data_IF_128754383534
#
_entry.id   IF_128754383534
#
_cell.length_a   1.000
_cell.length_b   1.000
_cell.length_c   1.000
_cell.angle_alpha   90.00
_cell.angle_beta   90.00
_cell.angle_gamma   90.00
#
_symmetry.space_group_name_H-M   'P 1'
#
loop_
_entity.id
_entity.type
_entity.pdbx_description
1 polymer ?
#
# COMPACT_ATOMS: atom_id res chain seq x y z
N UNK A 1 -35.29 -21.01 6.83
CA UNK A 1 -34.68 -22.20 6.44
C UNK A 1 -33.86 -22.63 6.70
N UNK A 2 -33.81 -23.56 7.48
CA UNK A 2 -32.59 -24.06 8.35
C UNK A 2 -31.30 -24.27 7.46
N UNK A 3 -30.36 -23.93 7.75
CA UNK A 3 -28.86 -24.06 7.08
C UNK A 3 -28.84 -25.31 7.38
N UNK A 4 -28.71 -26.13 6.15
CA UNK A 4 -28.17 -27.84 6.10
C UNK A 4 -26.68 -27.74 5.39
N UNK A 5 -26.45 -26.53 5.08
CA UNK A 5 -25.13 -26.66 4.39
C UNK A 5 -24.29 -26.74 5.82
N UNK A 6 -22.87 -27.57 6.07
CA UNK A 6 -21.69 -27.88 6.88
C UNK A 6 -20.50 -27.26 6.29
N UNK A 7 -19.74 -26.51 6.99
CA UNK A 7 -18.53 -25.98 6.89
C UNK A 7 -17.87 -26.81 6.47
N UNK A 8 -16.74 -26.52 5.44
CA UNK A 8 -15.55 -27.22 4.78
C UNK A 8 -14.80 -27.81 6.30
N UNK A 9 -14.77 -29.24 6.21
CA UNK A 9 -13.73 -29.90 7.43
C UNK A 9 -12.04 -29.46 6.87
N UNK A 10 -11.13 -28.75 7.44
CA UNK A 10 -9.80 -28.41 7.11
C UNK A 10 -9.07 -29.44 7.97
N UNK A 11 -8.17 -30.35 7.74
CA UNK A 11 -7.09 -31.47 8.15
C UNK A 11 -5.80 -30.62 7.75
N UNK A 12 -4.81 -30.72 8.73
CA UNK A 12 -3.72 -29.96 8.62
C UNK A 12 -2.40 -31.08 8.24
N UNK A 13 -2.06 -31.41 7.05
CA UNK A 13 -0.83 -32.22 6.44
C UNK A 13 0.41 -31.53 7.34
N UNK A 14 0.58 -32.90 7.72
CA UNK A 14 1.89 -33.41 8.40
C UNK A 14 3.17 -33.08 7.27
N UNK A 15 4.44 -32.52 7.37
CA UNK A 15 5.31 -32.43 6.10
C UNK A 15 6.89 -32.54 7.42
N UNK A 16 7.29 -33.05 6.34
CA UNK A 16 9.16 -33.47 6.80
C UNK A 16 9.83 -32.23 5.62
N UNK A 17 9.22 -32.45 4.68
CA UNK A 17 9.67 -31.78 3.15
C UNK A 17 8.78 -30.33 2.82
N UNK A 18 8.49 -29.40 3.01
CA UNK A 18 7.54 -28.45 3.15
C UNK A 18 7.62 -27.34 1.92
N UNK A 19 8.64 -27.38 1.54
CA UNK A 19 8.38 -26.89 0.12
C UNK A 19 8.64 -27.85 -1.11
N UNK A 20 8.61 -29.25 -1.02
CA UNK A 20 8.39 -30.14 -1.87
C UNK A 20 7.14 -29.98 -1.60
N UNK A 21 6.51 -30.65 -0.41
CA UNK A 21 5.05 -30.97 -0.29
C UNK A 21 4.22 -29.70 -0.31
N UNK A 22 4.47 -28.40 -0.49
CA UNK A 22 3.87 -27.17 -0.90
C UNK A 22 3.74 -27.39 -2.62
N UNK A 23 4.81 -27.43 -3.07
CA UNK A 23 4.69 -27.76 -4.72
C UNK A 23 3.67 -28.91 -5.38
N UNK A 24 3.75 -29.93 -4.43
CA UNK A 24 2.30 -31.11 -4.81
C UNK A 24 1.17 -30.56 -4.99
N UNK A 25 0.37 -30.92 -6.19
CA UNK A 25 -0.76 -30.28 -6.46
C UNK A 25 -1.79 -31.37 -5.67
N UNK A 26 -2.33 -30.65 -4.61
CA UNK A 26 -3.56 -31.66 -4.21
C UNK A 26 -4.88 -31.86 -4.86
N UNK A 27 -5.11 -33.07 -5.42
CA UNK A 27 -6.53 -33.10 -6.08
C UNK A 27 -7.42 -33.10 -4.84
N UNK A 28 -7.95 -32.24 -4.60
CA UNK A 28 -8.78 -31.97 -3.17
C UNK A 28 -10.40 -31.39 -4.32
N UNK A 29 -10.87 -32.00 -4.63
CA UNK A 29 -12.32 -32.24 -5.18
C UNK A 29 -13.31 -31.18 -4.66
N UNK A 30 -13.52 -30.22 -5.05
CA UNK A 30 -14.24 -28.57 -5.17
C UNK A 30 -15.23 -28.93 -4.17
N UNK A 31 -16.36 -30.08 -4.44
CA UNK A 31 -17.42 -30.63 -3.35
C UNK A 31 -16.91 -31.60 -2.50
N UNK A 32 -15.78 -31.73 -1.78
CA UNK A 32 -15.16 -32.47 -1.30
C UNK A 32 -15.69 -31.45 0.26
N UNK A 33 -16.20 -32.37 0.98
CA UNK A 33 -16.94 -31.52 2.77
C UNK A 33 -15.46 -31.37 3.48
N UNK A 34 -14.23 -32.24 3.28
CA UNK A 34 -13.26 -32.57 4.09
C UNK A 34 -12.01 -32.04 2.95
N UNK A 35 -11.37 -31.09 3.43
CA UNK A 35 -9.89 -31.11 2.83
C UNK A 35 -8.46 -31.22 3.59
N UNK A 36 -7.55 -31.46 3.16
CA UNK A 36 -6.12 -31.30 3.86
C UNK A 36 -5.61 -30.26 3.01
N UNK A 37 -4.62 -29.30 3.80
CA UNK A 37 -3.84 -28.49 3.21
C UNK A 37 -2.71 -28.69 3.99
N UNK A 38 -1.24 -28.13 3.62
CA UNK A 38 -0.33 -27.70 4.22
C UNK A 38 -0.41 -25.89 4.77
N UNK A 39 -0.39 -25.33 6.10
CA UNK A 39 0.30 -24.51 6.07
C UNK A 39 1.31 -24.62 7.21
N UNK A 40 2.57 -23.86 6.63
CA UNK A 40 3.72 -24.05 6.65
C UNK A 40 4.28 -22.62 7.42
N UNK A 41 5.47 -22.18 8.44
CA UNK A 41 6.31 -21.27 8.75
C UNK A 41 7.74 -21.77 8.62
N UNK A 42 7.95 -21.36 7.57
CA UNK A 42 9.35 -21.68 6.94
C UNK A 42 10.39 -21.09 7.27
N UNK A 43 10.84 -21.10 8.60
CA UNK A 43 11.79 -19.98 8.72
C UNK A 43 13.65 -20.25 8.78
N UNK A 44 13.85 -18.80 8.75
CA UNK A 44 15.57 -20.04 8.43
C UNK A 44 15.57 -19.88 6.78
N UNK A 45 17.50 -19.79 6.71
CA UNK A 45 17.48 -19.98 5.50
C UNK A 45 18.13 -22.02 5.63
N UNK A 46 18.09 -22.30 4.86
CA UNK A 46 18.37 -23.70 4.81
C UNK A 46 20.03 -24.01 4.32
N UNK A 47 20.48 -23.81 3.41
CA UNK A 47 21.94 -23.78 2.87
C UNK A 47 22.40 -22.56 2.93
N UNK A 48 22.41 -21.76 1.58
CA UNK A 48 22.55 -20.10 1.57
C UNK A 48 21.67 -19.09 0.87
N UNK A 49 21.58 -18.08 0.71
CA UNK A 49 21.11 -16.95 0.53
C UNK A 49 20.47 -17.43 -0.93
N UNK A 50 21.50 -17.68 -2.04
CA UNK A 50 20.77 -17.84 -2.97
C UNK A 50 20.07 -19.18 -3.53
N UNK A 51 20.42 -20.39 -2.65
CA UNK A 51 19.43 -21.30 -2.55
C UNK A 51 18.26 -21.00 -2.10
N UNK A 52 17.84 -20.00 -1.25
CA UNK A 52 16.80 -19.88 -0.59
C UNK A 52 16.26 -19.02 -1.95
N UNK A 53 16.74 -18.40 -2.37
CA UNK A 53 15.97 -17.18 -3.60
C UNK A 53 15.63 -18.61 -4.93
N UNK A 54 16.39 -19.47 -5.21
CA UNK A 54 16.02 -20.24 -6.05
C UNK A 54 15.21 -20.94 -6.18
N UNK A 55 14.93 -21.37 -4.61
CA UNK A 55 13.56 -22.26 -3.92
C UNK A 55 12.11 -21.22 -3.98
N UNK A 56 12.62 -19.97 -3.83
CA UNK A 56 11.36 -19.19 -4.41
C UNK A 56 11.12 -19.19 -5.87
N UNK A 57 12.02 -19.08 -6.89
CA UNK A 57 11.72 -18.68 -7.71
C UNK A 57 11.61 -20.21 -8.53
N UNK A 58 11.74 -21.27 -8.31
CA UNK A 58 11.65 -22.77 -8.92
C UNK A 58 9.55 -22.95 -8.71
N UNK A 59 9.23 -22.16 -7.18
CA UNK A 59 7.58 -22.45 -6.97
C UNK A 59 7.13 -21.64 -7.37
N UNK A 60 7.80 -20.12 -7.99
CA UNK A 60 7.20 -19.24 -9.04
C UNK A 60 7.06 -19.73 -10.21
N UNK A 61 8.08 -20.63 -10.89
CA UNK A 61 7.95 -20.91 -12.33
C UNK A 61 7.18 -22.31 -12.10
N UNK A 62 7.02 -22.53 -11.58
CA UNK A 62 6.11 -24.16 -11.07
C UNK A 62 4.71 -23.53 -11.04
N UNK A 63 4.19 -22.73 -10.01
CA UNK A 63 2.87 -22.78 -10.31
C UNK A 63 2.87 -21.59 -11.74
N UNK A 64 3.25 -20.44 -11.85
CA UNK A 64 3.06 -20.09 -13.34
C UNK A 64 3.01 -20.80 -14.61
N UNK A 65 3.83 -21.91 -14.71
CA UNK A 65 2.97 -23.02 -15.47
C UNK A 65 2.05 -24.21 -15.25
N UNK A 66 1.02 -23.86 -14.37
CA UNK A 66 0.17 -24.92 -13.99
C UNK A 66 -1.14 -24.03 -13.57
N UNK A 67 -1.89 -23.84 -15.18
CA UNK A 67 -2.66 -22.89 -15.24
C UNK A 67 -3.87 -23.54 -14.11
N UNK A 68 -4.28 -24.87 -13.87
CA UNK A 68 -5.11 -25.23 -13.28
C UNK A 68 -5.50 -24.58 -11.64
N UNK A 69 -3.87 -24.37 -10.93
CA UNK A 69 -4.15 -23.90 -9.67
C UNK A 69 -4.01 -22.60 -9.43
N UNK A 70 -4.57 -21.86 -8.86
CA UNK A 70 -4.68 -20.35 -8.15
C UNK A 70 -3.35 -19.72 -7.38
N UNK A 71 -2.62 -19.15 -8.06
CA UNK A 71 -0.99 -19.40 -7.07
C UNK A 71 -1.19 -17.77 -6.79
N UNK A 72 -0.58 -17.07 -5.40
CA UNK A 72 -0.33 -15.97 -4.69
C UNK A 72 0.79 -15.66 -4.53
N UNK A 73 1.60 -14.90 -4.40
CA UNK A 73 3.00 -14.61 -3.74
C UNK A 73 2.76 -12.90 -3.22
N UNK A 74 3.44 -13.02 -1.89
CA UNK A 74 2.82 -11.85 -1.11
C UNK A 74 4.30 -11.62 -0.73
N UNK A 75 4.44 -10.06 -0.53
CA UNK A 75 5.51 -9.53 0.56
C UNK A 75 4.94 -8.67 1.84
N UNK A 76 3.63 -8.39 1.06
CA UNK A 76 2.63 -7.34 2.43
C UNK A 76 1.36 -7.33 2.04
N UNK A 77 0.11 -7.08 2.92
CA UNK A 77 -1.23 -7.16 1.97
C UNK A 77 -1.42 -5.69 1.84
N UNK A 78 -2.04 -5.98 0.75
CA UNK A 78 -2.86 -4.00 0.40
C UNK A 78 -3.71 -3.39 1.10
N UNK A 79 -3.12 -2.23 1.18
CA UNK A 79 -3.36 -1.30 2.12
C UNK A 79 -5.03 -0.54 1.82
N UNK A 80 -5.95 0.05 2.40
CA UNK A 80 -7.00 0.31 2.06
C UNK A 80 -6.64 1.87 2.00
N UNK A 81 -6.73 2.68 1.19
CA UNK A 81 -6.73 4.23 1.36
C UNK A 81 -8.22 5.01 0.35
N UNK A 82 -8.81 4.10 -0.44
CA UNK A 82 -10.09 4.95 -0.75
C UNK A 82 -11.15 4.82 0.20
N UNK A 83 -11.18 6.41 0.83
CA UNK A 83 -12.44 6.40 1.71
C UNK A 83 -13.78 5.85 0.60
N UNK A 84 -14.63 5.70 -0.20
CA UNK A 84 -15.99 5.00 -0.29
C UNK A 84 -15.93 3.79 -0.32
N UNK A 85 -14.93 3.15 -0.23
CA UNK A 85 -14.18 1.69 -0.26
C UNK A 85 -13.93 1.46 1.51
N UNK A 86 -13.55 2.25 2.10
CA UNK A 86 -13.75 2.17 3.96
C UNK A 86 -14.73 2.50 4.10
N UNK A 87 -15.97 3.23 3.87
CA UNK A 87 -17.09 3.48 4.19
C UNK A 87 -18.05 2.47 3.94
N UNK A 88 -18.10 1.51 2.76
CA UNK A 88 -18.68 0.77 1.82
C UNK A 88 -18.09 -0.92 3.03
N UNK A 89 -17.10 -0.89 3.21
CA UNK A 89 -16.34 -1.82 3.88
C UNK A 89 -17.14 -1.70 5.55
N UNK A 90 -17.09 -0.16 6.34
CA UNK A 90 -17.71 -0.43 7.45
C UNK A 90 -19.11 -0.84 7.33
N UNK A 91 -19.68 -0.12 6.71
CA UNK A 91 -21.15 -0.37 6.62
C UNK A 91 -21.01 -2.05 6.67
N UNK A 92 -20.74 -2.43 5.75
CA UNK A 92 -20.54 -4.08 5.87
C UNK A 92 -20.41 -4.66 7.25
N UNK A 93 -19.22 -4.33 7.99
CA UNK A 93 -18.58 -4.45 9.41
C UNK A 93 -20.09 -3.90 10.11
N UNK A 94 -20.55 -2.93 10.71
CA UNK A 94 -22.07 -2.31 11.18
C UNK A 94 -22.93 -3.62 11.31
N UNK A 95 -23.36 -3.80 9.93
CA UNK A 95 -23.82 -4.94 9.87
C UNK A 95 -23.74 -6.04 10.20
N UNK A 96 -22.77 -6.93 9.97
CA UNK A 96 -22.05 -8.20 10.53
C UNK A 96 -21.89 -7.58 12.35
N UNK A 97 -21.46 -6.85 12.73
CA UNK A 97 -21.41 -6.53 14.05
C UNK A 97 -22.43 -6.72 15.21
N UNK A 98 -23.41 -6.50 14.51
CA UNK A 98 -25.14 -6.53 14.47
C UNK A 98 -25.49 -8.14 14.69
N UNK A 99 -25.02 -8.60 13.91
CA UNK A 99 -25.26 -10.12 14.12
C UNK A 99 -24.52 -11.03 14.97
N UNK A 100 -23.32 -10.80 15.27
CA UNK A 100 -22.27 -10.85 15.59
C UNK A 100 -22.11 -11.00 17.44
N UNK A 101 -22.90 -9.79 17.83
CA UNK A 101 -23.34 -9.60 19.17
C UNK A 101 -24.22 -9.63 19.64
N UNK A 102 -25.37 -10.63 18.84
CA UNK A 102 -26.72 -10.75 19.27
C UNK A 102 -26.81 -12.50 19.60
N UNK A 103 -27.12 -12.08 20.90
CA UNK A 103 -27.10 -13.73 21.52
C UNK A 103 -27.64 -14.64 21.12
N UNK A 104 -28.78 -14.46 20.32
CA UNK A 104 -29.98 -15.45 19.27
C UNK A 104 -29.56 -14.79 17.55
N UNK A 105 -28.47 -14.62 17.41
CA UNK A 105 -28.43 -15.08 15.96
C UNK A 105 -28.70 -16.63 15.39
N UNK A 106 -29.34 -16.59 15.38
CA UNK A 106 -29.39 -18.50 14.54
C UNK A 106 -28.25 -18.49 13.57
N UNK A 107 -28.42 -19.72 12.53
CA UNK A 107 -27.49 -20.01 12.13
C UNK A 107 -27.07 -19.32 10.70
N UNK A 108 -29.10 -18.96 10.54
CA UNK A 108 -30.23 -18.76 9.40
C UNK A 108 -29.72 -17.41 8.71
N UNK A 109 -29.80 -16.32 10.20
CA UNK A 109 -29.27 -15.01 9.93
C UNK A 109 -27.76 -14.57 9.64
N UNK A 110 -27.10 -15.51 10.26
CA UNK A 110 -25.51 -15.58 9.71
C UNK A 110 -25.24 -15.99 8.67
N UNK A 111 -25.56 -16.63 7.86
CA UNK A 111 -25.97 -17.11 6.36
C UNK A 111 -26.49 -16.18 5.69
N UNK A 112 -27.74 -15.33 5.95
CA UNK A 112 -28.33 -14.88 4.92
C UNK A 112 -27.62 -13.24 4.97
N UNK A 113 -26.74 -13.18 5.90
CA UNK A 113 -26.01 -11.46 6.04
C UNK A 113 -24.90 -12.30 4.95
N UNK A 114 -24.45 -10.56 3.55
CA UNK A 114 -23.54 -10.65 2.99
C UNK A 114 -22.79 -10.55 3.73
N UNK A 115 -21.57 -10.93 3.14
CA UNK A 115 -19.53 -10.51 3.63
C UNK A 115 -19.39 -10.59 2.43
N UNK A 116 -19.07 -9.53 1.50
CA UNK A 116 -17.89 -9.36 0.40
C UNK A 116 -18.76 -9.64 -0.79
N UNK A 117 -17.91 -10.36 -2.21
CA UNK A 117 -17.95 -11.05 -2.85
C UNK A 117 -18.18 -12.48 -2.66
N UNK A 118 -19.42 -12.99 -2.52
CA UNK A 118 -20.24 -14.22 -2.61
C UNK A 118 -19.17 -15.19 -3.54
N UNK A 119 -19.04 -16.43 -2.75
CA UNK A 119 -18.11 -17.59 -3.55
C UNK A 119 -19.48 -18.47 -4.14
N UNK A 120 -18.92 -18.88 -5.41
CA UNK A 120 -20.00 -20.09 -5.77
C UNK A 120 -20.09 -21.52 -5.78
N UNK A 121 -19.82 -21.21 -4.81
CA UNK A 121 -19.96 -23.01 -3.66
C UNK A 121 -20.35 -22.61 -2.67
N UNK A 122 -21.20 -22.74 -1.79
CA UNK A 122 -22.34 -22.73 -0.72
C UNK A 122 -20.90 -23.28 0.77
N UNK A 123 -20.61 -24.34 0.52
CA UNK A 123 -19.89 -24.75 1.55
C UNK A 123 -18.46 -23.72 1.94
N UNK A 124 -17.92 -23.39 0.56
CA UNK A 124 -16.91 -22.12 0.89
C UNK A 124 -17.15 -20.86 1.20
N UNK A 125 -18.79 -20.81 0.80
CA UNK A 125 -19.09 -19.49 1.31
C UNK A 125 -19.73 -19.82 2.59
N UNK A 126 -20.27 -20.67 3.07
CA UNK A 126 -20.56 -20.73 4.64
C UNK A 126 -19.42 -20.60 5.57
N UNK A 127 -18.44 -21.44 4.64
CA UNK A 127 -16.63 -21.63 5.71
C UNK A 127 -16.38 -20.37 5.52
N UNK A 128 -16.51 -19.52 4.79
CA UNK A 128 -15.67 -18.16 4.59
C UNK A 128 -16.13 -17.10 6.15
N UNK A 129 -17.80 -17.46 6.05
CA UNK A 129 -18.93 -16.58 7.34
C UNK A 129 -18.58 -17.13 8.45
N UNK A 130 -18.19 -18.27 9.05
CA UNK A 130 -18.16 -18.81 10.13
C UNK A 130 -16.02 -18.83 10.78
N UNK A 131 -15.82 -18.65 9.49
CA UNK A 131 -13.94 -18.14 9.66
C UNK A 131 -13.80 -16.76 10.02
N UNK A 132 -14.51 -16.05 9.31
CA UNK A 132 -14.75 -14.54 9.46
C UNK A 132 -14.66 -14.43 10.95
N UNK A 133 -16.06 -14.87 11.54
CA UNK A 133 -16.63 -14.78 13.18
C UNK A 133 -15.52 -14.87 13.70
N UNK A 134 -14.75 -16.33 13.76
CA UNK A 134 -13.85 -16.47 14.33
C UNK A 134 -12.63 -15.47 14.61
N UNK A 135 -12.07 -15.30 13.44
CA UNK A 135 -10.94 -14.01 13.07
C UNK A 135 -11.34 -12.76 13.89
N UNK A 136 -12.22 -12.13 14.06
CA UNK A 136 -12.72 -11.42 14.64
C UNK A 136 -12.92 -11.61 16.23
N UNK A 137 -13.22 -12.91 16.80
CA UNK A 137 -12.98 -13.63 17.77
C UNK A 137 -11.37 -13.71 18.80
N UNK A 138 -11.04 -14.03 17.45
CA UNK A 138 -8.72 -14.22 18.07
C UNK A 138 -8.26 -13.07 18.21
N UNK A 139 -8.96 -12.19 17.58
CA UNK A 139 -8.20 -10.47 17.33
C UNK A 139 -8.77 -9.89 18.58
N UNK A 140 -9.88 -10.02 19.35
CA UNK A 140 -10.46 -9.55 20.12
C UNK A 140 -9.37 -10.00 21.54
N UNK A 141 -9.73 -11.44 21.46
CA UNK A 141 -8.93 -12.58 22.61
C UNK A 141 -7.21 -12.44 22.59
N UNK A 142 -6.55 -11.76 21.57
CA UNK A 142 -5.15 -11.42 21.28
C UNK A 142 -4.82 -9.46 21.72
N UNK A 143 -6.13 -9.16 21.88
CA UNK A 143 -5.95 -7.59 21.61
C UNK A 143 -7.06 -7.24 22.47
N UNK A 144 -7.04 -7.40 24.27
CA UNK A 144 -7.82 -7.63 24.84
C UNK A 144 -8.51 -6.24 25.36
N UNK A 145 -7.09 -4.96 24.88
CA UNK A 145 -7.73 -3.71 25.16
C UNK A 145 -7.74 -3.06 24.10
N UNK A 146 -8.09 -3.84 23.22
CA UNK A 146 -9.10 -2.65 21.79
C UNK A 146 -10.06 -2.10 22.14
N UNK A 147 -10.65 -1.56 21.64
CA UNK A 147 -11.87 -0.38 21.93
C UNK A 147 -12.56 -0.50 20.51
N UNK A 148 -13.95 -0.09 20.47
CA UNK A 148 -14.32 -0.60 18.97
C UNK A 148 -13.69 -0.27 17.90
N UNK A 149 -13.48 1.11 18.01
CA UNK A 149 -12.66 1.99 16.70
C UNK A 149 -11.50 1.00 16.23
N UNK A 150 -10.52 0.37 17.03
CA UNK A 150 -9.28 -0.11 16.79
C UNK A 150 -9.59 -1.65 16.16
N UNK A 151 -10.99 -2.25 16.63
CA UNK A 151 -11.54 -3.44 16.19
C UNK A 151 -12.22 -2.99 14.88
N UNK A 152 -12.77 -2.15 14.49
CA UNK A 152 -13.68 -1.71 13.53
C UNK A 152 -12.60 -1.29 12.28
N UNK A 153 -11.38 -0.73 12.75
CA UNK A 153 -10.04 -0.50 11.47
C UNK A 153 -9.72 -1.73 11.11
N UNK A 154 -9.40 -3.11 12.01
CA UNK A 154 -8.82 -4.28 12.19
C UNK A 154 -10.02 -4.92 10.95
N UNK A 155 -10.78 -4.88 11.06
CA UNK A 155 -12.02 -5.71 10.28
C UNK A 155 -11.97 -4.65 8.78
N UNK A 156 -12.27 -3.91 8.77
CA UNK A 156 -12.11 -2.70 7.28
C UNK A 156 -10.68 -3.59 6.46
N UNK A 157 -9.87 -3.19 6.95
CA UNK A 157 -8.79 -4.26 6.74
C UNK A 157 -8.72 -5.51 6.18
N UNK A 158 -9.64 -6.08 6.99
CA UNK A 158 -9.53 -7.66 6.95
C UNK A 158 -10.69 -7.75 5.68
N UNK A 159 -11.91 -7.14 5.49
CA UNK A 159 -12.80 -7.28 4.48
C UNK A 159 -11.87 -6.34 3.23
N UNK A 160 -11.24 -5.41 2.95
CA UNK A 160 -10.59 -5.51 2.25
C UNK A 160 -9.33 -6.65 1.26
N UNK A 161 -8.86 -7.46 2.16
CA UNK A 161 -8.28 -8.36 1.54
C UNK A 161 -9.37 -9.37 1.00
N UNK A 162 -10.21 -9.66 1.75
CA UNK A 162 -11.05 -10.80 1.25
C UNK A 162 -11.94 -10.33 -0.12
N UNK A 163 -11.80 -9.33 -0.69
CA UNK A 163 -12.47 -8.50 -1.77
C UNK A 163 -10.76 -8.54 -2.71
N UNK A 164 -9.75 -8.02 -2.29
CA UNK A 164 -8.99 -8.18 -3.04
C UNK A 164 -8.47 -9.59 -3.23
N UNK A 165 -8.09 -10.36 -2.94
CA UNK A 165 -7.13 -11.90 -2.97
C UNK A 165 -8.63 -12.48 -3.21
N UNK A 166 -9.58 -13.07 -2.42
CA UNK A 166 -10.44 -14.42 -2.88
C UNK A 166 -10.74 -14.03 -4.54
N UNK A 167 -10.87 -13.62 -4.99
CA UNK A 167 -11.56 -13.68 -6.27
C UNK A 167 -10.67 -13.83 -7.12
N UNK A 168 -9.28 -13.61 -6.74
CA UNK A 168 -7.75 -14.13 -7.46
C UNK A 168 -7.46 -15.70 -7.16
N UNK A 169 -7.94 -16.06 -5.89
CA UNK A 169 -7.69 -17.16 -6.02
C UNK A 169 -8.88 -18.61 -5.84
N UNK A 170 -9.87 -17.86 -6.05
CA UNK A 170 -11.52 -18.90 -6.27
C UNK A 170 -11.85 -18.31 -7.51
N UNK A 171 -11.35 -18.77 -8.04
CA UNK A 171 -11.92 -17.85 -9.74
C UNK A 171 -12.84 -19.02 -10.02
N UNK A 172 -13.95 -18.96 -11.54
CA UNK A 172 -14.80 -19.98 -11.26
C UNK A 172 -14.73 -21.61 -11.78
N UNK A 173 -13.31 -22.14 -12.10
CA UNK A 173 -12.67 -23.23 -12.17
C UNK A 173 -11.67 -24.02 -11.99
N UNK A 174 -10.91 -23.54 -10.76
CA UNK A 174 -9.82 -24.29 -10.40
C UNK A 174 -10.02 -25.31 -9.62
N UNK A 175 -9.85 -26.58 -10.15
CA UNK A 175 -9.97 -28.08 -9.27
C UNK A 175 -8.89 -27.94 -8.35
N UNK A 176 -8.35 -27.62 -8.04
CA UNK A 176 -6.95 -27.85 -7.06
C UNK A 176 -6.81 -26.84 -6.40
N UNK A 177 -6.23 -27.18 -4.88
CA UNK A 177 -6.17 -26.49 -3.71
C UNK A 177 -5.33 -25.31 -4.20
N UNK A 178 -5.70 -23.68 -3.97
CA UNK A 178 -5.49 -22.50 -4.35
C UNK A 178 -3.53 -22.64 -3.28
N UNK A 179 -2.95 -21.76 -3.78
CA UNK A 179 -1.09 -21.79 -3.39
C UNK A 179 -0.94 -20.03 -3.09
N UNK A 180 -0.77 -20.17 -1.88
CA UNK A 180 -0.15 -18.58 -0.96
C UNK A 180 0.88 -18.93 -0.43
N UNK A 181 1.87 -18.19 -0.97
CA UNK A 181 3.35 -17.53 -0.55
C UNK A 181 3.30 -16.39 0.55
N UNK A 182 3.56 -16.31 1.16
CA UNK A 182 4.16 -14.91 1.73
C UNK A 182 5.17 -14.66 2.70
N UNK A 183 6.08 -14.02 2.00
CA UNK A 183 7.48 -13.79 2.11
C UNK A 183 8.51 -12.25 2.74
N UNK A 184 8.74 -12.38 4.17
CA UNK A 184 9.51 -11.22 4.87
C UNK A 184 8.60 -10.96 6.09
N UNK A 185 8.67 -9.86 6.73
CA UNK A 185 8.24 -9.37 8.00
C UNK A 185 6.38 -9.59 7.76
N UNK A 186 6.22 -10.05 8.41
CA UNK A 186 4.58 -10.70 8.62
C UNK A 186 3.99 -9.75 9.98
N UNK A 187 3.10 -8.74 10.31
CA UNK A 187 2.10 -8.46 11.27
C UNK A 187 1.25 -9.46 12.11
N UNK A 188 1.10 -9.73 12.88
CA UNK A 188 -0.06 -10.51 13.70
C UNK A 188 -1.58 -10.53 12.85
N UNK A 189 -1.58 -9.29 12.24
CA UNK A 189 -3.49 -9.32 11.41
C UNK A 189 -3.12 -9.62 10.28
N UNK A 190 -2.09 -10.22 9.83
CA UNK A 190 -1.89 -10.46 8.21
C UNK A 190 -1.55 -11.63 8.42
N UNK A 191 -0.93 -12.25 9.49
CA UNK A 191 -1.24 -13.57 9.81
C UNK A 191 -2.49 -14.72 10.02
N UNK A 192 -3.75 -13.53 10.52
CA UNK A 192 -4.43 -13.79 10.87
C UNK A 192 -5.42 -14.16 9.79
N UNK A 193 -4.43 -13.21 8.83
CA UNK A 193 -5.30 -13.66 7.31
C UNK A 193 -5.51 -14.47 6.80
N UNK A 194 -3.89 -15.25 6.81
CA UNK A 194 -3.12 -16.17 6.32
C UNK A 194 -3.80 -17.15 6.69
N UNK A 195 -3.99 -17.43 8.06
CA UNK A 195 -5.05 -18.64 9.12
C UNK A 195 -6.29 -18.35 8.51
N UNK A 196 -6.96 -17.57 7.72
CA UNK A 196 -8.29 -17.37 7.33
C UNK A 196 -8.23 -18.11 6.08
N UNK A 197 -7.23 -17.85 4.83
CA UNK A 197 -7.11 -18.07 3.74
C UNK A 197 -6.75 -20.07 3.59
N UNK A 198 -5.86 -20.28 4.88
CA UNK A 198 -5.88 -21.94 4.93
C UNK A 198 -7.29 -22.83 5.77
N UNK A 199 -7.90 -22.16 5.84
CA UNK A 199 -9.69 -21.88 6.48
C UNK A 199 -10.26 -22.94 5.43
N UNK A 200 -9.74 -21.79 4.24
CA UNK A 200 -10.87 -21.76 3.38
C UNK A 200 -10.28 -22.98 1.92
N UNK A 201 -9.63 -23.72 2.57
CA UNK A 201 -8.38 -24.90 2.01
C UNK A 201 -7.29 -24.36 1.02
N UNK A 202 -6.84 -22.75 1.41
CA UNK A 202 -5.50 -22.65 0.56
C UNK A 202 -4.61 -23.66 1.07
N UNK A 203 -3.42 -23.60 0.08
CA UNK A 203 -2.30 -24.11 1.06
C UNK A 203 -1.36 -22.80 1.19
N UNK A 204 -0.62 -22.54 2.38
CA UNK A 204 -0.04 -21.70 2.86
C UNK A 204 1.26 -21.88 3.67
N UNK A 205 2.29 -21.09 2.66
CA UNK A 205 3.64 -21.45 3.12
C UNK A 205 4.26 -19.71 3.51
N UNK A 206 4.12 -19.27 4.72
CA UNK A 206 4.80 -17.76 5.43
C UNK A 206 6.41 -18.45 5.64
N UNK A 207 7.48 -17.75 4.55
CA UNK A 207 8.59 -17.46 4.64
C UNK A 207 9.34 -16.65 5.13
N UNK A 208 9.97 -16.47 6.26
CA UNK A 208 11.03 -15.38 6.72
C UNK A 208 12.22 -16.53 6.64
N UNK A 209 12.92 -15.37 6.12
CA UNK A 209 14.79 -15.89 6.54
C UNK A 209 15.50 -14.81 8.03
N UNK A 210 14.75 -14.27 8.73
CA UNK A 210 15.33 -13.64 9.96
C UNK A 210 14.69 -14.37 11.02
N UNK A 211 13.48 -14.47 11.27
CA UNK A 211 12.84 -14.70 12.14
C UNK A 211 11.11 -15.36 12.08
N UNK A 212 11.04 -15.99 13.27
CA UNK A 212 9.40 -16.27 13.46
C UNK A 212 8.51 -15.07 14.13
N UNK A 213 7.13 -15.27 13.77
CA UNK A 213 6.43 -14.64 14.48
C UNK A 213 6.50 -14.34 15.87
N UNK A 214 7.01 -13.36 16.84
CA UNK A 214 6.69 -13.14 18.54
C UNK A 214 5.23 -13.22 18.80
N UNK A 215 5.28 -14.08 20.12
CA UNK A 215 3.80 -14.03 20.56
C UNK A 215 2.58 -14.86 19.34
N UNK A 216 2.76 -15.47 19.36
CA UNK A 216 2.15 -16.63 17.71
C UNK A 216 0.84 -16.54 18.66
N UNK A 217 -0.44 -16.47 17.91
CA UNK A 217 -1.56 -17.09 18.43
C UNK A 217 -2.15 -18.19 18.51
N UNK A 218 -2.39 -18.97 19.87
CA UNK A 218 -1.79 -20.10 20.13
C UNK A 218 -2.82 -21.32 19.65
N UNK A 219 -3.91 -20.94 18.67
CA UNK A 219 -4.70 -21.04 17.69
C UNK A 219 -4.34 -21.15 16.05
N UNK A 220 -3.32 -20.54 15.96
CA UNK A 220 -2.75 -20.62 14.83
C UNK A 220 -1.14 -21.80 14.71
N UNK A 221 -0.55 -21.42 16.00
CA UNK A 221 -0.06 -22.44 16.51
C UNK A 221 0.00 -23.66 16.40
N UNK A 222 -0.95 -24.12 16.63
CA UNK A 222 -1.61 -25.32 16.95
C UNK A 222 -2.11 -26.07 15.51
N UNK A 223 -2.28 -25.03 14.33
CA UNK A 223 -2.96 -25.13 13.34
C UNK A 223 -2.10 -24.73 11.60
N UNK A 224 0.01 -24.77 12.12
CA UNK A 224 0.37 -24.58 11.20
C UNK A 224 2.11 -25.26 11.67
N UNK A 225 2.52 -25.57 10.86
CA UNK A 225 3.54 -26.93 10.82
C UNK A 225 4.82 -25.64 10.32
N UNK A 226 6.02 -25.28 12.25
CA UNK A 226 6.95 -24.51 11.91
C UNK A 226 8.14 -25.35 11.56
N UNK A 227 8.85 -24.82 10.54
CA UNK A 227 9.93 -25.75 10.00
C UNK A 227 10.92 -24.71 9.95
N UNK A 228 12.15 -25.14 10.53
CA UNK A 228 12.98 -24.08 10.79
C UNK A 228 14.55 -24.73 10.50
N UNK A 229 15.42 -23.55 9.68
CA UNK A 229 16.23 -24.06 8.42
C UNK A 229 17.34 -24.07 9.65
N UNK A 230 18.84 -24.18 8.52
CA UNK A 230 19.61 -24.62 9.47
C UNK A 230 20.63 -22.68 10.32
N UNK A 231 20.35 -21.66 9.45
CA UNK A 231 20.83 -20.70 9.82
C UNK A 231 20.02 -19.40 9.68
N UNK A 232 19.31 -18.60 10.53
CA UNK A 232 18.82 -17.60 10.52
C UNK A 232 19.70 -16.16 9.99
N UNK A 233 19.16 -15.31 9.05
CA UNK A 233 20.03 -14.28 8.74
C UNK A 233 19.40 -13.00 8.52
N UNK A 234 20.06 -12.29 9.72
CA UNK A 234 19.18 -10.72 10.39
C UNK A 234 19.59 -9.79 9.12
N UNK A 235 20.18 -9.60 8.08
CA UNK A 235 20.54 -8.96 6.88
C UNK A 235 19.32 -8.67 6.03
N UNK A 236 18.65 -7.74 5.61
CA UNK A 236 17.85 -7.86 4.46
C UNK A 236 18.15 -8.68 3.25
N UNK A 237 17.16 -10.04 2.94
CA UNK A 237 17.78 -10.65 1.98
C UNK A 237 16.79 -10.16 0.70
N UNK A 238 17.06 -9.57 -0.28
CA UNK A 238 16.46 -9.25 -1.54
C UNK A 238 15.81 -10.42 -2.32
N UNK A 239 14.61 -10.11 -2.34
CA UNK A 239 13.81 -11.63 -2.85
C UNK A 239 13.61 -10.71 -4.34
N UNK A 240 14.04 -11.59 -5.35
CA UNK A 240 13.86 -11.29 -7.08
C UNK A 240 11.97 -10.92 -6.80
N UNK A 241 11.67 -9.54 -7.95
CA UNK A 241 10.49 -9.61 -8.10
C UNK A 241 9.81 -10.56 -8.77
N UNK A 242 8.63 -10.63 -8.77
CA UNK A 242 7.82 -12.05 -9.90
C UNK A 242 6.27 -10.95 -9.86
N UNK A 243 6.31 -11.65 -11.22
CA UNK A 243 5.10 -10.91 -12.41
C UNK A 243 4.72 -12.12 -12.82
N UNK A 244 3.41 -13.00 -12.64
CA UNK A 244 2.69 -13.88 -12.69
C UNK A 244 2.22 -13.82 -14.03
N UNK A 245 2.86 -14.69 -14.83
CA UNK A 245 2.85 -14.51 -16.80
C UNK A 245 1.14 -14.23 -16.51
N UNK A 246 0.22 -13.01 -17.16
CA UNK A 246 -0.63 -12.93 -17.06
C UNK A 246 -1.01 -13.69 -18.79
N UNK A 247 -2.41 -14.83 -18.36
CA UNK A 247 -3.07 -14.80 -19.39
C UNK A 247 -3.64 -13.64 -19.12
N UNK A 248 -3.76 -12.89 -20.35
CA UNK A 248 -4.30 -11.60 -21.47
C UNK A 248 -5.63 -11.69 -21.70
N UNK A 249 -6.82 -11.17 -20.42
CA UNK A 249 -8.11 -10.86 -21.21
C UNK A 249 -8.05 -9.82 -20.50
N UNK A 250 -8.30 -8.54 -21.02
CA UNK A 250 -8.70 -6.89 -20.48
C UNK A 250 -9.67 -7.08 -20.58
N UNK A 251 -10.48 -6.62 -20.05
CA UNK A 251 -12.40 -6.20 -20.22
C UNK A 251 -11.92 -5.11 -20.85
N UNK A 252 -12.61 -5.46 -22.21
CA UNK A 252 -12.27 -4.13 -22.94
C UNK A 252 -13.11 -2.26 -23.21
N UNK A 253 -12.07 -1.84 -22.45
CA UNK A 253 -12.55 -0.39 -22.86
C UNK A 253 -11.90 0.13 -24.24
N UNK A 254 -12.83 0.86 -24.74
CA UNK A 254 -13.02 1.16 -26.31
C UNK A 254 -12.02 2.25 -27.02
N UNK A 255 -11.61 2.22 -28.26
CA UNK A 255 -10.04 2.35 -28.87
C UNK A 255 -10.57 4.15 -29.51
N UNK A 256 -9.40 4.62 -29.28
CA UNK A 256 -8.75 5.54 -30.54
C UNK A 256 -7.50 5.80 -30.54
N UNK A 257 -6.61 6.06 -31.74
CA UNK A 257 -5.96 5.67 -32.38
C UNK A 257 -4.23 5.58 -32.62
N UNK A 258 -3.53 4.96 -33.33
CA UNK A 258 -2.19 4.54 -33.38
C UNK A 258 -1.07 6.13 -34.10
N UNK A 259 -0.54 6.43 -33.38
CA UNK A 259 0.56 6.85 -34.23
C UNK A 259 2.25 5.91 -33.94
N UNK A 260 2.55 5.79 -34.24
CA UNK A 260 4.38 4.79 -33.95
C UNK A 260 5.40 5.98 -34.51
N UNK A 261 6.21 6.21 -33.55
CA UNK A 261 7.93 6.20 -33.83
C UNK A 261 9.02 5.35 -33.58
N UNK A 262 9.82 4.89 -33.61
CA UNK A 262 10.73 3.62 -33.01
C UNK A 262 11.75 4.23 -32.60
N UNK A 263 12.03 3.08 -31.90
CA UNK A 263 13.37 2.91 -31.28
C UNK A 263 14.50 4.08 -31.65
N UNK A 264 15.18 4.61 -30.70
CA UNK A 264 17.19 4.28 -30.44
C UNK A 264 17.50 4.08 -29.27
N UNK A 265 18.10 3.33 -29.49
CA UNK A 265 19.13 2.76 -27.97
C UNK A 265 20.50 3.90 -28.28
N UNK A 266 20.89 4.92 -26.85
CA UNK A 266 21.66 5.59 -27.56
C UNK A 266 22.78 5.40 -26.30
N UNK A 267 23.69 4.39 -26.22
CA UNK A 267 25.28 4.44 -25.39
C UNK A 267 25.61 6.25 -25.84
N UNK A 268 25.84 6.82 -24.31
CA UNK A 268 26.48 7.56 -24.95
C UNK A 268 27.09 8.43 -23.30
N UNK A 269 28.27 7.98 -23.19
CA UNK A 269 29.57 8.17 -21.86
C UNK A 269 29.73 10.23 -22.14
N UNK A 270 29.77 11.03 -20.81
CA UNK A 270 30.91 12.14 -20.87
C UNK A 270 29.71 13.42 -21.92
N UNK A 271 29.32 14.07 -20.69
CA UNK A 271 30.09 15.51 -20.49
C UNK A 271 29.42 15.77 -19.11
N UNK A 272 30.79 15.97 -18.30
CA UNK A 272 30.65 16.47 -16.58
C UNK A 272 31.62 17.79 -17.23
N UNK A 273 30.94 19.10 -17.32
CA UNK A 273 31.73 20.28 -17.03
C UNK A 273 30.89 21.55 -17.49
N UNK A 274 30.20 22.24 -16.46
CA UNK A 274 30.75 23.66 -16.50
C UNK A 274 29.66 24.27 -15.48
N UNK A 275 30.38 24.46 -14.19
CA UNK A 275 29.58 25.44 -12.65
C UNK A 275 28.61 26.13 -12.84
N UNK A 276 28.14 26.40 -12.36
CA UNK A 276 27.69 27.78 -11.97
C UNK A 276 28.01 27.57 -10.41
N UNK A 277 28.77 28.73 -9.53
CA UNK A 277 28.91 29.06 -8.35
C UNK A 277 27.54 29.21 -7.76
N UNK A 278 26.30 27.92 -7.37
CA UNK A 278 25.66 28.15 -6.06
C UNK A 278 26.58 27.32 -5.39
N UNK A 279 26.56 28.41 -3.86
CA UNK A 279 26.54 28.23 -2.71
C UNK A 279 25.45 27.46 -2.05
N UNK A 280 25.87 26.41 -1.44
CA UNK A 280 24.59 25.59 -0.62
C UNK A 280 24.11 26.85 0.07
N UNK A 281 22.91 27.23 0.22
CA UNK A 281 22.35 28.01 1.38
C UNK A 281 22.19 27.29 2.92
N UNK A 282 22.47 28.20 3.26
CA UNK A 282 22.11 27.68 4.99
C UNK A 282 20.75 27.67 5.19
N UNK A 283 20.58 26.74 6.53
CA UNK A 283 19.11 26.64 6.41
C UNK A 283 18.21 27.66 7.32
N UNK A 284 18.99 28.62 7.56
CA UNK A 284 17.74 29.97 8.06
C UNK A 284 17.31 30.70 6.29
N UNK A 285 18.57 30.23 5.63
CA UNK A 285 18.00 30.78 4.09
C UNK A 285 17.23 29.75 3.39
N UNK A 286 17.37 28.62 3.72
CA UNK A 286 15.96 27.68 3.16
C UNK A 286 15.02 28.05 3.95
N UNK A 287 14.65 27.98 4.75
CA UNK A 287 13.45 28.38 6.49
C UNK A 287 12.93 29.59 5.79
N UNK A 288 13.93 30.50 5.48
CA UNK A 288 12.80 31.70 4.13
C UNK A 288 12.40 31.38 3.16
N UNK A 289 11.96 30.81 2.34
CA UNK A 289 11.46 29.90 1.30
C UNK A 289 9.83 29.25 1.71
N UNK A 290 9.96 29.26 3.19
CA UNK A 290 8.56 28.53 3.42
C UNK A 290 7.27 29.75 2.87
N UNK A 291 7.25 30.76 2.71
CA UNK A 291 6.35 31.50 2.33
C UNK A 291 6.14 31.19 0.97
N UNK A 292 6.45 30.20 -0.04
CA UNK A 292 6.77 29.45 -0.77
C UNK A 292 5.48 27.99 -0.89
N UNK A 293 5.02 27.50 0.22
CA UNK A 293 5.12 26.68 0.90
C UNK A 293 3.50 26.92 1.99
N UNK A 294 2.37 26.46 1.24
CA UNK A 294 1.18 27.03 1.86
C UNK A 294 0.10 26.02 2.54
N UNK A 295 -0.20 26.21 3.64
CA UNK A 295 -1.27 24.96 4.16
C UNK A 295 -2.62 25.58 3.23
N UNK A 296 -3.47 24.11 3.08
CA UNK A 296 -4.61 23.95 2.77
C UNK A 296 -5.60 23.34 3.46
N UNK A 297 -7.16 23.64 3.88
CA UNK A 297 -7.71 23.01 4.27
C UNK A 297 -9.01 22.68 2.81
N UNK A 298 -9.38 21.61 3.45
CA UNK A 298 -10.51 21.54 2.27
C UNK A 298 -11.75 21.14 2.64
N UNK A 299 -12.65 21.63 1.89
CA UNK A 299 -14.09 21.71 2.61
C UNK A 299 -15.16 21.19 1.63
N UNK A 300 -16.02 20.52 2.39
CA UNK A 300 -17.05 20.02 1.48
C UNK A 300 -18.39 20.48 1.54
N UNK A 301 -19.53 20.16 0.46
CA UNK A 301 -20.42 20.77 0.41
C UNK A 301 -21.31 21.64 1.36
N UNK A 302 -21.35 21.26 2.85
CA UNK A 302 -21.76 21.27 3.95
C UNK A 302 -21.09 22.49 4.90
N UNK A 303 -20.12 23.08 4.30
CA UNK A 303 -18.94 23.70 4.53
C UNK A 303 -18.16 23.09 5.95
N UNK A 304 -18.20 21.82 6.44
CA UNK A 304 -17.24 21.31 6.64
C UNK A 304 -15.75 20.61 6.20
N UNK A 305 -14.83 20.68 7.44
CA UNK A 305 -13.43 20.39 6.99
C UNK A 305 -13.12 19.03 7.16
N UNK A 306 -12.84 18.80 5.81
CA UNK A 306 -12.45 17.11 5.41
C UNK A 306 -11.37 16.74 5.96
N UNK A 307 -10.03 17.79 5.67
CA UNK A 307 -9.02 17.42 5.99
C UNK A 307 -8.15 18.69 5.49
N UNK A 308 -6.67 18.48 6.22
CA UNK A 308 -5.93 19.49 5.86
C UNK A 308 -4.36 19.04 5.39
N UNK A 309 -4.03 19.67 4.37
CA UNK A 309 -2.92 19.69 4.31
C UNK A 309 -1.38 20.69 3.55
N UNK A 310 -0.10 20.67 2.44
CA UNK A 310 0.20 20.91 2.19
C UNK A 310 0.04 21.28 0.81
N UNK A 311 0.55 22.15 0.28
CA UNK A 311 0.89 22.80 -1.10
C UNK A 311 2.23 23.86 -1.51
N UNK A 312 2.36 23.57 -2.60
CA UNK A 312 3.65 24.63 -3.26
C UNK A 312 3.51 25.35 -4.28
N UNK A 313 4.03 26.37 -3.93
CA UNK A 313 3.79 27.31 -5.22
C UNK A 313 4.61 27.41 -6.36
N UNK A 314 4.04 26.86 -7.86
CA UNK A 314 5.12 26.57 -9.09
C UNK A 314 4.82 27.49 -9.56
N UNK A 315 3.94 28.89 -9.91
CA UNK A 315 3.88 30.03 -10.42
C UNK A 315 3.55 31.30 -9.81
N UNK A 316 3.67 32.40 -10.03
CA UNK A 316 4.09 33.39 -9.79
C UNK A 316 2.41 33.88 -9.42
N UNK A 317 1.26 33.32 -10.07
CA UNK A 317 0.03 33.66 -10.60
C UNK A 317 -0.61 33.05 -9.79
N UNK A 318 0.14 32.07 -8.56
CA UNK A 318 -0.84 31.34 -7.99
C UNK A 318 -1.55 30.32 -8.09
N UNK A 319 -0.66 29.43 -8.80
CA UNK A 319 -0.66 27.94 -9.22
C UNK A 319 -0.32 27.19 -7.98
N UNK A 320 -1.05 26.13 -7.38
CA UNK A 320 -0.26 25.59 -6.07
C UNK A 320 0.16 23.76 -6.68
N UNK A 321 1.12 23.30 -6.51
CA UNK A 321 1.55 22.04 -6.58
C UNK A 321 1.04 21.34 -4.89
N UNK A 322 -0.41 20.37 -5.14
CA UNK A 322 -0.27 19.52 -3.78
C UNK A 322 -0.11 17.84 -4.37
N UNK A 323 -0.62 17.02 -3.24
CA UNK A 323 -0.74 15.75 -3.81
C UNK A 323 -2.27 15.85 -3.80
N UNK A 324 -2.97 14.83 -4.72
CA UNK A 324 -4.30 14.42 -5.23
C UNK A 324 -5.09 14.25 -3.84
N UNK A 325 -4.31 13.35 -3.11
CA UNK A 325 -5.19 12.98 -1.77
C UNK A 325 -5.34 13.95 -0.68
N UNK A 326 -4.64 14.93 -0.22
CA UNK A 326 -5.12 15.78 -0.01
C UNK A 326 -6.36 17.06 -0.51
N UNK A 327 -6.48 17.30 -1.68
CA UNK A 327 -7.45 18.11 -2.53
C UNK A 327 -8.55 16.77 -2.88
N UNK A 328 -8.61 16.07 -3.07
CA UNK A 328 -9.72 15.30 -3.93
C UNK A 328 -10.96 14.90 -3.09
N UNK A 329 -12.12 15.03 -3.83
CA UNK A 329 -13.30 15.14 -3.33
C UNK A 329 -13.65 16.24 -2.34
N UNK A 330 -12.91 17.87 -2.44
CA UNK A 330 -13.00 18.43 -2.08
C UNK A 330 -14.20 19.51 -2.59
N UNK A 331 -15.05 20.19 -2.19
CA UNK A 331 -16.04 21.04 -2.73
C UNK A 331 -15.26 22.51 -3.40
N UNK A 332 -14.66 23.17 -1.93
CA UNK A 332 -13.75 24.13 -2.64
C UNK A 332 -12.85 23.88 -1.33
N UNK A 333 -11.99 24.57 -1.67
CA UNK A 333 -10.57 24.81 -0.49
C UNK A 333 -10.08 26.21 0.74
N UNK A 334 -9.71 26.06 1.15
CA UNK A 334 -9.06 27.43 1.59
C UNK A 334 -7.65 27.38 1.77
N UNK A 335 -6.66 28.21 1.42
CA UNK A 335 -5.57 28.13 1.08
C UNK A 335 -4.17 28.92 2.20
N UNK A 336 -3.89 29.07 2.61
CA UNK A 336 -3.19 29.98 4.27
C UNK A 336 -1.63 30.10 4.10
N UNK A 337 -1.07 31.09 3.81
CA UNK A 337 0.30 31.71 3.41
C UNK A 337 0.82 31.51 4.76
N UNK A 338 1.94 31.69 5.30
CA UNK A 338 2.65 31.99 6.58
C UNK A 338 2.70 33.16 6.99
N UNK A 339 2.92 34.31 5.80
CA UNK A 339 2.85 35.69 6.64
C UNK A 339 1.55 36.20 6.35
N UNK A 340 0.61 35.97 6.10
CA UNK A 340 -0.79 36.25 5.49
C UNK A 340 -2.07 35.92 6.89
N UNK A 341 -2.76 36.74 7.26
CA UNK A 341 -3.83 36.84 8.18
C UNK A 341 -4.84 36.32 7.14
N UNK A 342 -5.21 36.44 6.03
CA UNK A 342 -5.68 36.08 5.34
C UNK A 342 -6.09 34.85 4.94
N UNK A 343 -7.06 34.32 4.54
CA UNK A 343 -7.45 32.92 4.16
C UNK A 343 -8.11 33.15 2.66
N UNK A 344 -7.84 32.21 1.93
CA UNK A 344 -7.50 32.32 0.20
C UNK A 344 -8.40 31.29 0.24
N UNK A 345 -9.97 31.93 -0.36
CA UNK A 345 -10.98 30.76 -1.02
C UNK A 345 -10.68 30.00 -2.05
N UNK A 346 -10.52 29.09 -2.67
CA UNK A 346 -11.16 28.79 -4.04
C UNK A 346 -12.01 27.68 -4.19
N UNK A 347 -11.91 27.42 -5.32
CA UNK A 347 -13.08 25.95 -5.83
C UNK A 347 -11.81 25.83 -7.33
N UNK A 348 -10.90 26.72 -7.60
CA UNK A 348 -10.23 26.41 -8.80
C UNK A 348 -9.47 24.82 -8.57
N UNK A 349 -9.86 23.96 -9.02
CA UNK A 349 -9.17 23.06 -9.21
C UNK A 349 -8.95 22.36 -11.09
N UNK A 350 -7.53 22.71 -10.99
CA UNK A 350 -7.25 22.89 -12.19
C UNK A 350 -6.97 21.79 -13.21
N UNK A 351 -5.93 20.70 -12.23
CA UNK A 351 -5.21 19.55 -12.97
C UNK A 351 -4.97 18.56 -11.99
N UNK A 352 -5.19 16.76 -12.16
CA UNK A 352 -4.78 16.18 -11.42
C UNK A 352 -4.32 14.56 -12.42
N UNK A 353 -2.94 14.14 -11.52
CA UNK A 353 -2.96 12.85 -11.60
C UNK A 353 -2.95 11.74 -10.90
N UNK A 354 -3.67 11.17 -11.07
CA UNK A 354 -4.22 9.80 -10.48
C UNK A 354 -2.66 9.14 -9.70
N UNK A 355 -2.20 8.49 -10.29
CA UNK A 355 -1.13 7.65 -10.59
C UNK A 355 0.00 8.29 -9.74
N UNK A 356 0.19 9.37 -9.94
CA UNK A 356 1.54 10.35 -9.08
C UNK A 356 0.83 10.85 -8.11
N UNK A 357 -0.61 10.88 -7.42
CA UNK A 357 -1.12 11.69 -6.47
C UNK A 357 -0.22 13.17 -6.45
N UNK A 358 -0.65 13.68 -7.70
CA UNK A 358 -0.71 14.99 -8.24
C UNK A 358 -1.45 16.07 -8.28
N UNK A 359 -1.74 16.97 -7.73
CA UNK A 359 -2.85 17.91 -8.10
C UNK A 359 -2.70 19.39 -8.08
N UNK A 360 -3.22 19.92 -9.04
CA UNK A 360 -2.64 21.86 -9.66
C UNK A 360 -4.59 22.47 -8.53
N UNK A 361 -4.26 23.11 -7.68
CA UNK A 361 -5.48 23.90 -7.56
C UNK A 361 -4.86 25.75 -7.87
N UNK A 362 -5.89 26.44 -7.69
CA UNK A 362 -5.00 28.14 -8.30
C UNK A 362 -5.96 29.07 -7.60
N UNK A 363 -5.49 30.04 -6.69
CA UNK A 363 -6.03 31.13 -6.28
C UNK A 363 -5.05 32.39 -6.83
N UNK A 364 -6.15 33.38 -6.86
CA UNK A 364 -5.94 34.35 -7.37
C UNK A 364 -5.17 35.54 -6.81
N UNK A 365 -3.72 35.58 -6.43
CA UNK A 365 -2.84 36.43 -5.65
C UNK A 365 -1.72 35.95 -6.11
N UNK A 366 -0.90 37.04 -6.35
CA UNK A 366 0.64 37.04 -6.70
C UNK A 366 1.39 36.37 -5.71
N UNK A 367 2.00 35.69 -5.95
CA UNK A 367 2.94 34.62 -5.36
C UNK A 367 4.37 34.73 -6.09
N UNK A 368 5.23 34.10 -4.82
CA UNK A 368 7.30 33.84 -5.14
C UNK A 368 7.11 32.07 -5.25
N UNK A 369 7.36 31.51 -6.38
CA UNK A 369 7.30 29.68 -6.54
C UNK A 369 8.82 29.61 -6.37
N UNK A 370 8.34 28.24 -6.08
CA UNK A 370 9.70 27.55 -6.18
C UNK A 370 10.48 27.18 -7.43
N UNK A 371 11.59 27.62 -7.46
CA UNK A 371 12.29 26.77 -9.08
C UNK A 371 12.42 24.90 -8.56
N UNK A 372 11.76 24.33 -9.48
CA UNK A 372 11.76 23.00 -9.68
C UNK A 372 13.25 22.79 -9.96
N UNK A 373 14.13 21.75 -9.69
CA UNK A 373 14.81 20.73 -10.35
C UNK A 373 14.94 19.94 -10.91
N UNK A 374 15.17 20.40 -12.29
CA UNK A 374 15.19 19.46 -13.66
C UNK A 374 16.96 18.93 -14.57
N UNK A 375 17.72 19.76 -13.56
CA UNK A 375 19.23 19.08 -13.73
C UNK A 375 19.37 17.87 -12.80
N UNK A 376 20.74 17.22 -13.22
CA UNK A 376 21.17 16.51 -12.47
C UNK A 376 20.76 15.41 -11.13
N UNK A 377 20.59 14.18 -11.61
CA UNK A 377 20.22 13.28 -10.51
C UNK A 377 20.71 13.05 -9.17
N UNK A 378 19.47 13.38 -8.00
CA UNK A 378 19.82 13.48 -6.69
C UNK A 378 20.15 11.78 -6.95
N UNK A 379 21.42 11.69 -5.63
CA UNK A 379 21.98 10.73 -5.24
C UNK A 379 21.66 10.20 -3.50
N UNK A 380 21.97 9.54 -3.47
CA UNK A 380 21.58 8.56 -2.16
C UNK A 380 22.99 9.71 -1.11
N UNK A 381 22.40 10.17 0.12
CA UNK A 381 23.24 10.40 1.26
C UNK A 381 23.03 11.96 0.57
N UNK A 382 22.28 12.41 -0.31
CA UNK A 382 22.97 14.13 -0.17
C UNK A 382 21.94 14.62 0.63
N UNK A 383 21.73 15.91 1.61
CA UNK A 383 21.44 16.61 1.99
C UNK A 383 19.95 16.92 1.34
N UNK A 384 18.79 17.12 2.17
CA UNK A 384 17.68 17.56 1.87
C UNK A 384 17.13 18.26 3.15
N UNK A 385 15.93 19.57 2.61
CA UNK A 385 15.62 20.12 3.90
C UNK A 385 13.61 19.85 3.53
N UNK A 386 12.43 19.84 3.99
CA UNK A 386 11.46 19.50 4.03
C UNK A 386 10.75 20.45 4.39
N UNK A 387 9.65 21.22 4.25
CA UNK A 387 8.80 21.64 4.23
C UNK A 387 6.92 21.88 4.31
N UNK A 388 6.41 22.15 5.47
CA UNK A 388 5.15 21.83 5.07
C UNK A 388 4.43 22.19 6.43
N UNK A 389 3.37 22.16 6.56
CA UNK A 389 2.42 22.31 7.65
C UNK A 389 1.62 21.42 8.65
N UNK A 390 2.53 20.61 9.13
CA UNK A 390 2.06 19.60 10.37
C UNK A 390 1.22 20.19 11.26
N UNK A 391 -0.14 19.38 11.04
CA UNK A 391 -0.86 19.28 12.57
C UNK A 391 -1.69 20.89 12.43
N UNK A 392 -1.77 21.79 11.51
CA UNK A 392 -2.04 23.06 11.34
C UNK A 392 -1.01 23.98 12.37
N UNK A 393 0.04 23.70 12.64
CA UNK A 393 1.13 25.00 12.87
C UNK A 393 2.26 24.84 11.53
N UNK A 394 1.70 26.67 11.29
CA UNK A 394 2.52 26.68 9.68
C UNK A 394 3.90 26.27 9.92
N UNK A 395 4.10 25.87 8.57
CA UNK A 395 5.27 25.14 7.91
C UNK A 395 6.58 24.88 8.64
N UNK A 396 6.52 23.87 9.55
CA UNK A 396 7.68 23.36 9.90
C UNK A 396 8.88 22.87 9.36
N UNK A 397 9.86 23.50 9.08
CA UNK A 397 11.03 22.90 8.68
C UNK A 397 12.04 22.08 9.02
N UNK A 398 12.09 20.81 8.51
CA UNK A 398 13.07 19.98 8.80
C UNK A 398 14.29 19.48 7.75
N UNK A 399 15.35 18.85 8.52
CA UNK A 399 16.37 18.67 7.15
C UNK A 399 16.49 17.06 7.65
N UNK A 400 17.40 16.48 6.58
CA UNK A 400 17.53 15.14 6.46
C UNK A 400 17.95 14.83 5.34
N UNK A 401 18.44 13.45 4.91
CA UNK A 401 18.74 13.09 3.41
C UNK A 401 18.20 12.17 2.95
N UNK A 402 18.50 11.93 1.48
CA UNK A 402 18.22 10.79 0.61
C UNK A 402 18.76 9.65 1.30
N UNK A 403 17.76 8.53 1.92
CA UNK A 403 17.92 7.97 1.93
C UNK A 403 17.76 6.42 1.06
N UNK A 404 16.93 6.75 -0.14
CA UNK A 404 17.05 6.09 -1.10
C UNK A 404 15.67 6.48 -2.36
N UNK A 405 15.80 5.76 -3.67
CA UNK A 405 15.07 5.52 -4.44
C UNK A 405 13.63 4.27 -4.02
N UNK A 406 12.73 4.65 -4.90
CA UNK A 406 12.10 3.32 -4.48
C UNK A 406 11.02 3.65 -5.78
N UNK A 407 10.56 2.19 -5.94
CA UNK A 407 9.22 2.33 -7.03
C UNK A 407 7.94 1.53 -6.31
N UNK A 408 7.28 2.42 -5.93
CA UNK A 408 6.14 1.97 -5.37
C UNK A 408 4.75 2.13 -6.22
N UNK A 409 4.45 0.60 -6.65
CA UNK A 409 3.81 0.06 -7.89
C UNK A 409 3.92 1.16 -9.08
N UNK A 410 5.59 0.81 -9.60
CA UNK A 410 5.70 1.29 -10.63
C UNK A 410 5.91 3.26 -11.08
N UNK A 411 5.68 3.81 -9.81
CA UNK A 411 5.61 5.18 -9.32
C UNK A 411 6.99 5.59 -9.17
N UNK A 412 7.62 6.19 -9.13
CA UNK A 412 9.58 6.39 -8.83
C UNK A 412 9.29 7.65 -7.78
N UNK A 413 9.50 7.25 -6.34
CA UNK A 413 9.50 7.85 -5.13
C UNK A 413 10.97 8.12 -4.71
N UNK A 414 11.07 9.41 -4.04
CA UNK A 414 12.10 9.46 -3.59
C UNK A 414 12.40 9.41 -1.42
N UNK A 415 12.52 7.98 -1.31
CA UNK A 415 12.91 8.05 0.08
C UNK A 415 13.75 9.13 0.75
N UNK A 416 13.09 9.94 2.12
CA UNK A 416 14.00 10.92 3.14
C UNK A 416 13.87 10.43 4.49
N UNK A 417 14.56 11.51 4.96
CA UNK A 417 14.86 11.01 6.34
C UNK A 417 14.76 12.07 6.92
N UNK A 418 14.03 13.38 6.76
CA UNK A 418 13.92 14.73 7.16
C UNK A 418 12.37 14.11 7.79
N UNK A 419 11.99 14.53 9.47
CA UNK A 419 11.00 14.18 10.00
C UNK A 419 9.87 15.29 9.40
N UNK A 420 8.51 14.14 9.44
CA UNK A 420 7.63 14.50 8.10
C UNK A 420 6.38 14.46 9.55
N UNK A 421 5.24 15.20 9.78
CA UNK A 421 3.69 14.63 10.60
C UNK A 421 2.63 14.92 9.26
N UNK A 422 1.57 14.24 9.86
CA UNK A 422 0.39 14.51 8.98
C UNK A 422 -0.34 16.24 8.93
N UNK A 423 -0.47 16.33 7.74
CA UNK A 423 -0.50 17.91 7.17
C UNK A 423 0.86 18.02 5.89
N UNK A 424 2.02 17.65 6.41
CA UNK A 424 3.62 17.46 5.62
C UNK A 424 2.57 17.29 3.78
N UNK A 425 2.05 16.23 3.70
CA UNK A 425 1.80 15.82 2.22
C UNK A 425 1.14 16.95 1.45
N UNK A 426 1.68 17.07 -0.20
CA UNK A 426 1.53 18.30 -0.48
C UNK A 426 2.83 19.29 -0.43
N UNK A 427 3.63 18.91 0.67
CA UNK A 427 4.83 20.20 1.20
C UNK A 427 6.29 19.89 0.06
N UNK A 428 6.75 20.56 0.53
CA UNK A 428 8.03 20.84 -0.34
C UNK A 428 9.42 20.01 -0.04
N UNK A 429 10.29 18.98 -1.04
CA UNK A 429 11.22 18.85 0.02
C UNK A 429 12.13 19.58 -1.17
N UNK A 430 13.10 19.87 -0.54
CA UNK A 430 14.24 20.67 -1.26
C UNK A 430 15.64 20.08 -1.50
N UNK A 431 16.72 20.61 -2.25
CA UNK A 431 18.18 20.49 -2.06
C UNK A 431 18.40 21.58 -1.39
N UNK A 432 19.75 21.45 -0.95
CA UNK A 432 20.90 22.77 0.08
C UNK A 432 20.71 23.59 -1.41
N UNK A 433 20.46 24.03 -2.47
CA UNK A 433 20.47 25.36 -3.18
C UNK A 433 18.84 25.55 -3.89
N UNK A 434 17.67 25.24 -2.57
CA UNK A 434 16.56 26.13 -2.73
C UNK A 434 15.52 25.67 -3.60
N UNK A 435 16.10 24.43 -4.21
CA UNK A 435 15.38 24.00 -5.39
C UNK A 435 14.35 22.60 -5.29
N UNK A 436 12.98 22.63 -5.58
CA UNK A 436 12.38 21.57 -5.46
C UNK A 436 12.58 20.23 -6.30
N UNK A 437 12.81 19.23 -5.33
CA UNK A 437 12.96 18.38 -5.67
C UNK A 437 12.00 17.03 -5.51
N UNK A 438 10.98 17.11 -5.08
CA UNK A 438 9.89 16.17 -4.78
C UNK A 438 8.85 16.91 -4.03
N UNK A 439 7.90 16.44 -4.01
CA UNK A 439 6.41 16.87 -3.55
C UNK A 439 6.52 15.69 -2.42
N UNK A 440 6.44 16.02 -1.20
CA UNK A 440 6.09 15.28 0.18
C UNK A 440 4.68 14.50 -0.21
N UNK A 441 4.77 13.36 0.06
CA UNK A 441 3.57 12.65 -0.14
C UNK A 441 2.74 11.90 0.84
N UNK A 442 3.81 11.56 1.62
CA UNK A 442 3.23 10.75 3.32
C UNK A 442 5.15 10.09 3.93
N UNK A 443 4.55 8.98 4.62
CA UNK A 443 5.93 7.95 4.91
C UNK A 443 4.93 7.07 5.98
N UNK A 444 5.77 5.79 5.72
CA UNK A 444 5.27 4.99 6.76
C UNK A 444 4.78 4.75 8.47
N UNK A 445 3.67 4.73 8.48
CA UNK A 445 3.26 4.66 9.67
C UNK A 445 4.20 3.99 11.02
N UNK A 446 5.05 3.41 10.29
CA UNK A 446 5.67 2.33 11.62
C UNK A 446 7.13 2.21 11.45
N UNK A 447 7.94 3.29 10.60
CA UNK A 447 9.48 3.43 10.14
C UNK A 447 9.40 5.15 10.56
N UNK A 448 10.25 5.21 11.47
CA UNK A 448 10.68 6.57 11.85
C UNK A 448 11.67 7.21 10.98
N UNK A 449 11.13 8.03 10.20
CA UNK A 449 11.95 8.98 9.18
C UNK A 449 12.11 8.17 8.13
N UNK A 450 11.03 7.03 7.73
CA UNK A 450 10.95 6.93 6.46
C UNK A 450 9.97 7.17 5.72
N UNK A 451 10.40 8.50 5.34
CA UNK A 451 9.22 9.50 4.17
C UNK A 451 9.31 9.44 2.87
N UNK A 452 8.20 9.63 1.96
CA UNK A 452 8.33 9.80 0.57
C UNK A 452 7.93 11.10 -0.02
N UNK A 453 8.42 11.15 -1.40
CA UNK A 453 8.08 12.29 -2.19
C UNK A 453 8.07 11.77 -3.39
N UNK A 454 7.72 12.57 -4.67
CA UNK A 454 6.90 12.33 -5.56
C UNK A 454 8.23 12.96 -6.49
N UNK A 455 8.96 12.65 -7.54
CA UNK A 455 10.29 13.23 -7.40
C UNK A 455 9.74 13.92 -8.74
N UNK A 456 10.78 15.44 -8.78
CA UNK A 456 10.64 16.31 -9.72
C UNK A 456 10.71 16.27 -11.00
N UNK A 457 11.26 15.40 -11.57
CA UNK A 457 10.92 14.57 -12.95
C UNK A 457 9.34 14.73 -12.88
N UNK A 458 8.86 13.33 -12.55
CA UNK A 458 7.24 13.56 -12.44
C UNK A 458 6.41 14.34 -12.29
N UNK A 459 6.78 15.64 -11.64
CA UNK A 459 6.30 16.81 -11.39
C UNK A 459 6.22 17.61 -12.49
N UNK A 460 7.77 17.70 -13.50
CA UNK A 460 7.71 18.29 -14.15
C UNK A 460 7.36 17.83 -15.07
N UNK A 461 6.99 16.36 -15.93
CA UNK A 461 5.76 15.47 -16.99
C UNK A 461 4.48 15.90 -16.55
N UNK A 462 4.44 16.65 -15.33
CA UNK A 462 2.90 16.74 -15.03
C UNK A 462 2.49 17.79 -15.16
N UNK A 463 3.65 19.47 -14.88
CA UNK A 463 3.34 20.21 -14.40
C UNK A 463 3.67 21.31 -15.59
N UNK A 464 4.21 20.74 -16.35
CA UNK A 464 5.70 22.08 -17.38
C UNK A 464 4.99 22.98 -17.80
N UNK A 465 3.66 23.14 -17.96
CA UNK A 465 2.87 23.99 -18.80
C UNK A 465 2.57 25.41 -17.97
N UNK A 466 2.69 24.75 -16.10
CA UNK A 466 2.45 25.38 -14.76
C UNK A 466 3.83 25.65 -13.96
N UNK A 467 4.52 25.79 -14.93
CA UNK A 467 5.79 25.65 -13.98
C UNK A 467 6.46 27.23 -14.27
N UNK A 468 6.65 28.26 -13.71
CA UNK A 468 7.70 29.24 -14.07
C UNK A 468 8.97 29.19 -14.43
N UNK A 469 9.35 29.36 -15.40
CA UNK A 469 10.76 29.10 -16.39
C UNK A 469 11.53 30.50 -15.97
N UNK A 470 12.56 30.58 -14.75
CA UNK A 470 13.55 31.19 -15.10
C UNK A 470 14.11 31.46 -16.23
N UNK A 471 14.22 32.23 -16.81
CA UNK A 471 14.86 32.66 -18.23
C UNK A 471 16.66 32.86 -17.57
#
# INVERSE_FOLDING_TARGET
MIVKTKPLKIQLKQTQNPLEDFVLINNNNQTAVSKEILFVRYIGVPNTIEHYIDNIKRIDEHFTSSPNTSYLRLGGLEAISNKNDINRLANIWDNWQTVIDNPSADKNLIYQTPLCLVLDNEILEWTKKITFIKIVAMYKKTNPNSNATLLKNFVVKFLNWIEAYLPKLFKKSPSLSPKVIFIGDIKHHELLFLYFLSRLGCDVCYMNPKEDIVNLCPEIESFSTRYTCSALYSADVTIPEFIPATNIEPIPLAPIPNTITQSVLVNTTKQRQKLVNASELSYEQLAGLSNSVVMIKVYDEENKIMCSGSGVIIHSSGYILTNLHVVGGGHYYSVIYENDTQEYLTDHFIKYHQLYDLAIIKVDKDCSPLTLKTDDNLVRGQKIVAIGSPLGLFNSFSDGIVSGFRDLDSIPMIQFTAPISNGSSGGALLDMFGRLVGLITGGFDRGQNLNLAVPSDKIYEFAQNFIEHTN
#
